data_IF_836402020529
#
_entry.id   IF_836402020529
#
_cell.length_a   1.000
_cell.length_b   1.000
_cell.length_c   1.000
_cell.angle_alpha   90.00
_cell.angle_beta   90.00
_cell.angle_gamma   90.00
#
_symmetry.space_group_name_H-M   'P 1'
#
loop_
_entity.id
_entity.type
_entity.pdbx_description
1 polymer ?
#
# COMPACT_ATOMS: atom_id res chain seq x y z
N UNK A 1 23.71 -33.03 37.45
CA UNK A 1 22.88 -31.85 37.58
C UNK A 1 23.10 -30.75 36.06
N UNK A 2 23.15 -30.95 35.28
CA UNK A 2 23.21 -29.79 34.04
C UNK A 2 22.23 -29.25 33.93
N UNK A 3 22.28 -27.93 34.03
CA UNK A 3 21.16 -26.57 33.37
C UNK A 3 21.03 -26.55 31.68
N UNK A 4 20.37 -27.45 31.53
CA UNK A 4 19.83 -26.97 30.18
C UNK A 4 19.33 -25.52 29.88
N UNK A 5 19.19 -24.87 28.64
CA UNK A 5 18.04 -23.78 27.72
C UNK A 5 18.70 -22.76 28.34
N UNK A 6 19.06 -22.28 27.37
CA UNK A 6 18.56 -20.36 26.75
C UNK A 6 19.51 -20.16 25.70
N UNK A 7 18.95 -20.68 24.84
CA UNK A 7 19.05 -20.62 22.76
C UNK A 7 17.36 -20.70 22.03
N UNK A 8 16.63 -20.06 22.35
CA UNK A 8 15.64 -19.66 21.69
C UNK A 8 14.98 -18.03 21.62
N UNK A 9 15.65 -17.28 21.98
CA UNK A 9 15.32 -16.20 22.27
C UNK A 9 15.97 -14.70 21.10
N UNK A 10 16.62 -15.46 19.81
CA UNK A 10 17.54 -14.38 19.05
C UNK A 10 16.44 -13.85 17.84
N UNK A 11 15.54 -14.68 17.70
CA UNK A 11 14.83 -13.85 16.64
C UNK A 11 14.00 -12.64 17.36
N UNK A 12 14.12 -11.74 18.01
CA UNK A 12 12.99 -10.75 17.95
C UNK A 12 13.41 -9.71 16.84
N UNK A 13 12.33 -10.09 16.14
CA UNK A 13 11.71 -9.15 15.09
C UNK A 13 12.06 -7.68 15.98
N UNK A 14 13.14 -7.31 15.07
CA UNK A 14 13.20 -5.24 15.76
C UNK A 14 11.93 -4.75 15.11
N UNK A 15 11.17 -4.88 16.18
CA UNK A 15 10.02 -3.73 16.62
C UNK A 15 10.28 -2.83 15.83
N UNK A 16 9.66 -2.15 14.91
CA UNK A 16 9.70 -0.89 14.30
C UNK A 16 9.90 -0.02 15.12
N UNK A 17 9.50 -0.33 16.40
CA UNK A 17 9.49 0.82 17.32
C UNK A 17 11.46 0.88 17.92
N UNK A 18 12.33 -0.17 17.42
CA UNK A 18 13.72 0.17 17.94
C UNK A 18 14.18 1.29 17.07
N UNK A 19 13.62 1.07 15.82
CA UNK A 19 14.51 2.04 14.77
C UNK A 19 13.59 3.05 14.53
N UNK A 20 12.87 3.84 15.34
CA UNK A 20 11.89 5.39 15.88
C UNK A 20 12.92 5.79 17.36
N UNK A 21 13.45 5.44 17.63
CA UNK A 21 14.09 5.78 18.97
C UNK A 21 14.95 7.25 19.23
N UNK A 22 15.55 7.31 17.79
CA UNK A 22 16.50 7.86 17.46
C UNK A 22 16.05 9.04 16.44
N UNK A 23 15.48 9.91 16.74
CA UNK A 23 15.73 11.64 15.94
C UNK A 23 14.96 12.41 16.89
N UNK A 24 15.10 13.15 17.82
CA UNK A 24 14.55 14.67 18.13
C UNK A 24 14.82 15.39 16.85
N UNK A 25 12.91 15.86 16.24
CA UNK A 25 12.98 17.02 15.57
C UNK A 25 12.79 16.67 13.64
N UNK A 26 11.73 15.77 13.18
CA UNK A 26 11.45 15.49 12.43
C UNK A 26 9.92 16.57 12.12
N UNK A 27 9.87 17.32 11.72
CA UNK A 27 8.69 18.18 11.69
C UNK A 27 7.08 17.57 11.76
N UNK A 28 6.17 18.00 12.37
CA UNK A 28 5.13 17.38 13.05
C UNK A 28 4.20 16.96 12.31
N UNK A 29 4.68 17.35 10.37
CA UNK A 29 3.90 16.49 9.18
C UNK A 29 4.61 15.53 8.78
N UNK A 30 5.93 15.23 8.89
CA UNK A 30 6.64 14.25 8.43
C UNK A 30 5.75 12.61 9.29
N UNK A 31 6.17 13.15 11.41
CA UNK A 31 5.57 11.89 11.83
C UNK A 31 3.96 11.58 11.75
N UNK A 32 3.47 12.69 11.40
CA UNK A 32 1.52 12.65 11.28
C UNK A 32 1.73 11.56 9.85
N UNK A 33 2.63 12.02 8.91
CA UNK A 33 2.70 11.03 7.61
C UNK A 33 2.98 9.72 7.84
N UNK A 34 3.96 9.64 8.35
CA UNK A 34 4.54 8.16 9.04
C UNK A 34 3.89 7.15 10.01
N UNK A 35 2.75 8.00 10.61
CA UNK A 35 2.11 7.54 11.59
C UNK A 35 0.76 6.91 10.94
N UNK A 36 0.48 7.76 9.90
CA UNK A 36 -1.06 6.96 9.31
C UNK A 36 -0.31 6.03 7.59
N UNK A 37 0.87 6.13 7.38
CA UNK A 37 1.56 4.71 7.15
C UNK A 37 1.02 3.72 7.71
N UNK A 38 2.10 3.73 8.86
CA UNK A 38 1.71 2.67 9.79
C UNK A 38 0.17 1.94 10.18
N UNK A 39 -0.54 2.89 10.23
CA UNK A 39 -2.07 2.80 10.15
C UNK A 39 -2.41 2.02 9.19
N UNK A 40 -2.27 2.01 7.95
CA UNK A 40 -2.67 1.45 6.85
C UNK A 40 -2.24 0.39 6.48
N UNK A 41 -1.25 -0.14 7.35
CA UNK A 41 -0.56 -1.25 6.90
C UNK A 41 -1.41 -3.05 7.96
N UNK A 42 -2.08 -2.95 8.30
CA UNK A 42 -3.16 -3.70 9.24
C UNK A 42 -4.27 -3.82 8.26
N UNK A 43 -4.76 -3.22 7.72
CA UNK A 43 -5.37 -3.56 6.28
C UNK A 43 -5.61 -3.84 5.41
N UNK A 44 -4.39 -3.46 4.65
CA UNK A 44 -3.38 -4.00 3.65
C UNK A 44 -3.35 -5.54 4.08
N UNK A 45 -2.40 -5.56 5.37
CA UNK A 45 -1.97 -6.92 5.13
C UNK A 45 -3.26 -7.69 5.40
N UNK A 46 -4.43 -7.83 5.06
CA UNK A 46 -5.68 -8.49 4.79
C UNK A 46 -6.27 -9.08 3.32
N UNK A 47 -5.32 -8.16 2.64
CA UNK A 47 -5.67 -8.07 1.19
C UNK A 47 -4.92 -9.51 0.19
N UNK A 48 -4.16 -9.55 0.32
CA UNK A 48 -3.62 -11.24 -0.05
C UNK A 48 -4.09 -12.23 0.02
N UNK A 49 -5.17 -12.77 0.93
CA UNK A 49 -6.01 -13.42 1.48
C UNK A 49 -7.08 -13.63 0.50
N UNK A 50 -7.53 -12.01 0.57
CA UNK A 50 -9.42 -11.31 -0.23
C UNK A 50 -8.70 -11.53 -1.44
N UNK A 51 -7.54 -11.21 -2.58
CA UNK A 51 -7.54 -11.44 -3.59
C UNK A 51 -7.22 -12.95 -4.00
N UNK A 52 -6.62 -13.34 -3.44
CA UNK A 52 -6.25 -14.63 -3.95
C UNK A 52 -7.67 -15.77 -3.84
N UNK A 53 -8.96 -15.44 -3.18
CA UNK A 53 -10.21 -16.22 -2.89
C UNK A 53 -10.96 -15.58 -3.71
N UNK A 54 -10.61 -14.16 -4.56
CA UNK A 54 -11.59 -13.63 -5.28
C UNK A 54 -11.13 -14.06 -7.15
N UNK A 55 -9.53 -14.21 -6.91
CA UNK A 55 -8.92 -14.58 -7.94
C UNK A 55 -8.97 -16.17 -8.45
N UNK A 56 -9.46 -16.84 -7.49
CA UNK A 56 -9.22 -18.23 -7.57
C UNK A 56 -10.83 -18.22 -7.73
N UNK A 57 -11.62 -18.16 -7.30
CA UNK A 57 -13.29 -18.02 -7.67
C UNK A 57 -13.97 -17.44 -9.11
N UNK A 58 -12.69 -16.86 -9.87
CA UNK A 58 -12.98 -15.77 -10.88
C UNK A 58 -13.79 -17.18 -12.27
N UNK A 59 -14.33 -16.50 -13.06
CA UNK A 59 -14.90 -17.73 -14.21
C UNK A 59 -13.73 -18.59 -14.46
N UNK A 60 -12.55 -17.86 -15.17
CA UNK A 60 -11.58 -18.69 -15.98
C UNK A 60 -10.65 -19.29 -15.45
N UNK A 61 -10.61 -19.23 -13.91
CA UNK A 61 -10.19 -20.49 -13.23
C UNK A 61 -10.88 -20.97 -12.43
N UNK A 62 -11.61 -21.27 -11.57
CA UNK A 62 -12.41 -22.65 -10.81
C UNK A 62 -13.98 -22.08 -11.49
N UNK A 63 -14.09 -21.11 -11.64
CA UNK A 63 -15.67 -20.90 -12.71
C UNK A 63 -15.71 -21.53 -13.63
N UNK A 64 -16.94 -20.79 -14.66
CA UNK A 64 -17.88 -21.57 -15.65
C UNK A 64 -16.58 -21.72 -16.66
N UNK A 65 -16.01 -20.89 -17.06
CA UNK A 65 -14.62 -20.73 -18.10
C UNK A 65 -13.38 -21.65 -17.98
N UNK A 66 -13.38 -21.72 -16.88
CA UNK A 66 -11.93 -23.14 -16.31
C UNK A 66 -12.37 -24.22 -15.96
N UNK A 67 -12.15 -24.49 -14.77
CA UNK A 67 -11.79 -25.80 -14.21
C UNK A 67 -13.78 -26.24 -13.87
N UNK A 68 -14.98 -25.44 -13.87
CA UNK A 68 -15.95 -26.00 -13.64
C UNK A 68 -16.55 -25.99 -14.86
N UNK A 69 -15.88 -25.82 -15.96
CA UNK A 69 -16.28 -26.23 -17.57
C UNK A 69 -16.64 -27.75 -18.01
N UNK A 70 -15.42 -28.52 -16.89
CA UNK A 70 -15.57 -30.00 -17.13
C UNK A 70 -15.49 -30.92 -15.84
N UNK A 71 -15.89 -30.03 -14.68
CA UNK A 71 -15.88 -30.67 -13.26
C UNK A 71 -17.14 -29.45 -12.71
N UNK A 72 -18.35 -29.44 -13.20
CA UNK A 72 -19.14 -28.70 -12.70
C UNK A 72 -19.58 -28.21 -11.20
N UNK A 73 -19.53 -29.64 -10.40
CA UNK A 73 -19.32 -29.93 -9.21
C UNK A 73 -18.48 -28.39 -8.43
N UNK A 74 -17.49 -27.86 -8.96
CA UNK A 74 -16.59 -26.37 -8.88
C UNK A 74 -17.12 -25.83 -8.69
N UNK A 75 -18.35 -25.47 -9.24
CA UNK A 75 -19.05 -24.22 -9.74
C UNK A 75 -19.63 -23.50 -8.11
N UNK A 76 -20.06 -23.91 -7.64
CA UNK A 76 -20.23 -23.60 -6.30
C UNK A 76 -19.11 -23.54 -4.92
N UNK A 77 -18.23 -24.02 -5.35
CA UNK A 77 -17.02 -23.50 -4.99
C UNK A 77 -16.21 -22.47 -5.32
N UNK A 78 -16.15 -22.19 -6.78
CA UNK A 78 -15.55 -21.00 -7.14
C UNK A 78 -16.64 -19.67 -6.66
N UNK A 79 -18.00 -19.93 -6.79
CA UNK A 79 -19.22 -18.67 -6.38
C UNK A 79 -18.94 -18.24 -4.87
N UNK A 80 -18.57 -19.48 -4.17
CA UNK A 80 -18.04 -18.96 -2.61
C UNK A 80 -16.50 -18.54 -2.37
N UNK A 81 -15.48 -18.94 -3.36
CA UNK A 81 -14.43 -18.30 -2.97
C UNK A 81 -14.82 -16.84 -3.60
N UNK A 82 -14.90 -16.34 -4.77
CA UNK A 82 -15.08 -15.30 -4.93
C UNK A 82 -16.13 -14.42 -4.38
N UNK A 83 -17.02 -14.90 -3.91
CA UNK A 83 -18.12 -14.01 -2.77
C UNK A 83 -17.21 -13.41 -1.95
N UNK A 84 -16.61 -14.65 -1.09
CA UNK A 84 -15.58 -14.35 0.14
C UNK A 84 -14.86 -13.15 -0.70
N UNK A 85 -13.80 -13.27 -1.48
CA UNK A 85 -13.00 -12.26 -2.04
C UNK A 85 -13.22 -10.56 -1.81
N UNK A 86 -14.73 -11.29 -2.78
CA UNK A 86 -15.33 -9.88 -3.16
C UNK A 86 -15.65 -8.90 -2.01
N UNK A 87 -16.17 -10.16 -0.62
CA UNK A 87 -16.90 -9.07 0.26
C UNK A 87 -16.20 -7.75 0.89
N UNK A 88 -14.39 -8.35 0.93
CA UNK A 88 -13.68 -7.50 1.47
C UNK A 88 -13.06 -6.25 0.51
N UNK A 89 -13.30 -6.56 -0.57
CA UNK A 89 -12.98 -5.64 -1.54
C UNK A 89 -14.46 -4.46 -2.01
N UNK A 90 -15.21 -5.01 -1.86
CA UNK A 90 -16.74 -4.38 -1.74
C UNK A 90 -16.38 -3.27 -0.38
N UNK A 91 -16.03 -3.71 0.73
CA UNK A 91 -15.97 -3.10 1.66
C UNK A 91 -15.08 -2.15 2.03
N UNK A 92 -13.87 -2.36 1.20
CA UNK A 92 -12.66 -2.03 1.41
C UNK A 92 -12.48 -0.99 2.32
N UNK A 93 -13.31 0.72 1.75
CA UNK A 93 -13.49 1.88 2.50
C UNK A 93 -13.87 1.54 3.96
N UNK A 94 -14.65 0.71 4.38
CA UNK A 94 -15.07 0.16 5.71
C UNK A 94 -14.05 -0.22 6.50
N UNK A 95 -13.11 -1.50 5.74
CA UNK A 95 -12.18 -1.60 6.44
C UNK A 95 -10.69 -0.43 6.69
N UNK A 96 -10.70 -0.10 5.56
CA UNK A 96 -9.40 0.93 6.18
C UNK A 96 -10.05 2.14 6.98
N UNK A 97 -11.45 2.47 7.17
CA UNK A 97 -11.85 3.33 8.47
C UNK A 97 -11.97 2.92 9.64
N UNK A 98 -12.12 1.11 10.01
CA UNK A 98 -11.75 0.66 11.24
C UNK A 98 -9.99 0.32 11.35
N UNK A 99 -9.44 -0.14 10.78
CA UNK A 99 -7.96 0.05 11.01
C UNK A 99 -7.30 1.01 10.94
N UNK A 100 -7.34 2.36 10.49
CA UNK A 100 -6.69 3.59 10.30
C UNK A 100 -7.46 3.82 12.11
N UNK A 101 -8.54 3.72 12.21
CA UNK A 101 -9.05 4.61 13.68
C UNK A 101 -8.23 3.44 14.65
N UNK A 102 -7.88 2.31 14.74
CA UNK A 102 -7.10 1.83 15.42
C UNK A 102 -5.67 1.79 15.46
N UNK A 103 -5.17 1.72 14.54
CA UNK A 103 -3.47 1.78 14.12
C UNK A 103 -2.97 3.30 14.33
N UNK A 104 -3.74 4.66 14.32
CA UNK A 104 -3.37 6.14 14.09
C UNK A 104 -4.02 6.51 15.63
N UNK A 105 -4.83 5.68 16.54
CA UNK A 105 -4.89 5.95 17.72
C UNK A 105 -4.01 5.57 18.78
N UNK A 106 -3.50 6.65 19.85
CA UNK A 106 -2.44 6.21 20.70
C UNK A 106 -3.52 5.34 21.89
N UNK A 107 -3.02 4.67 22.02
CA UNK A 107 -3.82 3.40 23.36
C UNK A 107 -4.94 2.98 22.98
N UNK A 108 -5.54 2.80 21.91
CA UNK A 108 -6.00 2.13 20.86
C UNK A 108 -6.82 0.84 21.50
N UNK A 109 -8.53 0.50 21.54
CA UNK A 109 -8.82 -0.72 22.25
C UNK A 109 -9.76 -0.83 20.95
N UNK A 110 -10.62 -2.31 21.56
CA UNK A 110 -11.87 -2.33 20.46
C UNK A 110 -13.03 -1.10 20.11
N UNK A 111 -13.43 -0.14 21.39
CA UNK A 111 -14.15 0.79 21.26
C UNK A 111 -13.85 1.67 19.96
N UNK A 112 -12.57 1.78 19.63
CA UNK A 112 -12.00 2.89 18.71
C UNK A 112 -12.22 2.14 17.22
N UNK A 113 -11.95 0.87 17.13
CA UNK A 113 -12.54 0.26 15.62
C UNK A 113 -14.10 0.73 15.61
N UNK A 114 -15.14 0.35 16.70
CA UNK A 114 -16.44 0.51 16.76
C UNK A 114 -16.33 1.97 16.35
N UNK A 115 -15.98 2.94 16.91
CA UNK A 115 -16.04 4.20 16.49
C UNK A 115 -15.44 4.62 15.04
N UNK A 116 -14.67 4.01 14.44
CA UNK A 116 -14.62 4.14 12.88
C UNK A 116 -15.61 3.26 12.16
N UNK A 117 -15.92 2.06 12.91
CA UNK A 117 -17.17 1.30 11.97
C UNK A 117 -18.47 2.49 11.92
N UNK A 118 -18.77 2.45 13.07
CA UNK A 118 -20.35 4.03 13.19
C UNK A 118 -20.06 5.19 12.43
N UNK A 119 -18.86 5.73 12.55
CA UNK A 119 -18.85 7.20 12.07
C UNK A 119 -18.73 6.82 10.30
N UNK A 120 -18.02 5.40 9.57
CA UNK A 120 -18.45 5.30 8.57
C UNK A 120 -19.86 4.63 7.80
N UNK A 121 -20.61 3.70 8.39
CA UNK A 121 -21.67 3.48 8.31
C UNK A 121 -22.75 5.06 7.84
N UNK A 122 -22.50 5.74 9.20
CA UNK A 122 -23.14 7.26 8.78
C UNK A 122 -22.77 7.81 7.73
N UNK A 123 -21.43 8.25 7.81
CA UNK A 123 -20.64 8.89 6.68
C UNK A 123 -21.36 8.60 5.51
N UNK A 124 -21.12 7.20 5.07
CA UNK A 124 -22.04 6.68 3.81
C UNK A 124 -23.45 7.02 3.43
N UNK A 125 -24.21 6.44 4.90
CA UNK A 125 -25.88 6.96 4.63
C UNK A 125 -26.10 8.17 4.43
N UNK A 126 -25.50 9.23 4.47
CA UNK A 126 -25.47 10.74 4.27
C UNK A 126 -24.84 10.99 3.46
N UNK A 127 -23.81 10.82 2.93
CA UNK A 127 -23.57 10.53 1.24
C UNK A 127 -24.88 10.43 0.46
N UNK A 128 -24.94 9.10 0.80
CA UNK A 128 -25.95 8.68 -0.55
C UNK A 128 -27.46 9.37 0.20
N UNK A 129 -27.79 10.20 0.71
CA UNK A 129 -28.83 10.80 0.99
C UNK A 129 -28.64 12.24 0.09
N UNK A 130 -27.01 12.31 0.10
CA UNK A 130 -27.12 14.12 -0.50
C UNK A 130 -26.78 13.33 -1.92
N UNK A 131 -26.34 12.46 -2.89
CA UNK A 131 -26.24 12.27 -3.66
C UNK A 131 -27.10 12.89 -4.84
N UNK A 132 -28.32 12.40 -4.76
CA UNK A 132 -29.38 13.16 -5.36
C UNK A 132 -29.41 14.65 -6.06
N UNK A 133 -28.45 15.38 -4.76
CA UNK A 133 -28.11 16.77 -5.40
C UNK A 133 -26.63 17.01 -5.92
N UNK A 134 -25.49 16.42 -5.22
CA UNK A 134 -24.22 16.84 -5.84
C UNK A 134 -23.18 15.25 -6.20
N UNK A 135 -23.90 14.25 -5.90
CA UNK A 135 -23.46 13.10 -6.98
C UNK A 135 -23.28 13.03 -8.37
N UNK A 136 -22.83 12.41 -9.00
CA UNK A 136 -22.31 12.12 -10.35
C UNK A 136 -22.49 10.15 -10.30
N UNK A 137 -21.97 10.31 -11.99
CA UNK A 137 -22.29 9.14 -12.45
C UNK A 137 -23.82 8.18 -13.13
N UNK A 138 -24.64 8.69 -12.46
CA UNK A 138 -26.12 8.76 -13.06
C UNK A 138 -26.85 9.14 -14.25
N UNK A 139 -27.50 8.54 -15.39
CA UNK A 139 -28.16 9.52 -15.40
C UNK A 139 -29.52 10.40 -15.48
N UNK A 140 -30.47 9.67 -14.21
CA UNK A 140 -30.93 10.91 -13.51
C UNK A 140 -30.02 11.22 -12.17
N UNK A 141 -31.29 12.06 -11.41
CA UNK A 141 -30.52 12.69 -9.85
C UNK A 141 -30.51 11.14 -9.18
N UNK A 142 -31.49 10.55 -9.17
CA UNK A 142 -31.76 9.34 -8.42
C UNK A 142 -30.62 8.32 -8.52
N UNK A 143 -29.90 8.39 -9.68
CA UNK A 143 -29.07 7.56 -9.79
C UNK A 143 -27.47 7.55 -9.38
N UNK A 144 -27.03 9.30 -9.41
CA UNK A 144 -26.14 9.82 -8.48
C UNK A 144 -25.67 9.08 -7.34
N UNK A 145 -24.29 9.29 -7.43
CA UNK A 145 -23.47 8.70 -6.36
C UNK A 145 -22.53 9.80 -6.07
N UNK A 146 -22.05 9.12 -4.76
CA UNK A 146 -21.10 10.40 -4.18
C UNK A 146 -19.87 9.37 -3.43
N UNK A 147 -19.13 9.16 -4.35
CA UNK A 147 -17.84 7.61 -3.99
C UNK A 147 -16.32 8.48 -3.70
N UNK A 148 -16.27 8.54 -2.38
CA UNK A 148 -14.96 8.97 -2.05
C UNK A 148 -13.64 7.78 -1.69
N UNK A 149 -14.53 6.71 -2.15
CA UNK A 149 -13.62 5.17 -1.96
C UNK A 149 -12.89 5.46 -0.85
N UNK A 150 -11.90 4.69 -0.59
CA UNK A 150 -10.47 4.44 0.71
C UNK A 150 -10.27 5.48 1.01
N UNK A 151 -10.39 7.16 0.29
CA UNK A 151 -10.44 8.04 0.79
C UNK A 151 -11.35 8.79 2.21
N UNK A 152 -12.40 8.42 1.84
CA UNK A 152 -13.68 8.31 2.91
C UNK A 152 -13.57 7.46 3.95
N UNK A 153 -12.95 6.39 3.81
CA UNK A 153 -12.40 5.40 4.78
C UNK A 153 -11.42 6.30 5.40
N UNK A 154 -10.60 6.45 4.92
CA UNK A 154 -8.91 7.15 6.01
C UNK A 154 -9.27 8.25 6.60
N UNK A 155 -10.60 9.05 6.14
CA UNK A 155 -10.92 10.60 6.72
C UNK A 155 -11.44 10.05 7.79
N UNK A 156 -12.39 9.50 7.77
CA UNK A 156 -13.13 8.58 8.94
C UNK A 156 -12.63 8.20 10.13
N UNK A 157 -11.80 7.49 9.79
CA UNK A 157 -10.49 6.63 10.58
C UNK A 157 -9.66 7.54 11.12
N UNK A 158 -9.10 8.69 10.76
CA UNK A 158 -8.13 9.82 11.42
C UNK A 158 -8.72 10.45 12.42
N UNK A 159 -10.39 10.68 12.14
CA UNK A 159 -11.47 11.38 12.80
C UNK A 159 -12.02 10.65 14.14
N UNK A 160 -12.10 9.65 14.10
CA UNK A 160 -12.10 8.67 15.20
C UNK A 160 -11.02 8.19 16.08
N UNK A 161 -9.34 7.87 15.49
CA UNK A 161 -8.61 8.25 16.41
C UNK A 161 -8.23 9.55 16.64
N UNK A 162 -8.72 10.27 16.31
CA UNK A 162 -8.49 11.76 16.69
C UNK A 162 -9.37 12.18 18.16
N UNK A 163 -10.69 11.87 17.70
CA UNK A 163 -11.79 12.29 19.23
C UNK A 163 -11.08 10.93 20.17
N UNK A 164 -11.54 9.78 19.67
CA UNK A 164 -10.65 8.72 20.66
C UNK A 164 -9.53 9.47 21.62
N UNK A 165 -8.28 10.11 20.94
CA UNK A 165 -7.42 10.33 21.92
C UNK A 165 -7.79 11.63 22.87
N UNK A 166 -9.04 12.38 22.46
CA UNK A 166 -9.12 13.62 23.08
C UNK A 166 -10.65 13.28 24.26
N UNK A 167 -11.69 11.97 23.92
CA UNK A 167 -12.54 12.04 24.40
C UNK A 167 -12.92 10.57 25.40
N UNK A 168 -11.60 9.22 24.98
CA UNK A 168 -12.40 8.14 26.09
C UNK A 168 -11.46 8.10 26.85
N UNK A 169 -11.54 9.62 27.89
CA UNK A 169 -11.53 9.83 29.76
C UNK A 169 -12.72 10.66 29.91
N UNK A 170 -13.34 11.15 29.07
CA UNK A 170 -14.67 12.31 29.26
C UNK A 170 -15.35 12.22 30.50
N UNK A 171 -16.06 12.65 31.22
CA UNK A 171 -16.43 12.51 32.46
C UNK A 171 -18.09 13.33 32.09
N UNK A 172 -18.63 13.08 31.65
CA UNK A 172 -20.43 13.52 31.57
C UNK A 172 -21.26 13.51 32.58
N UNK A 173 -22.17 14.48 33.01
CA UNK A 173 -23.06 15.17 34.01
C UNK A 173 -23.61 13.48 34.48
N UNK A 174 -23.89 13.42 35.47
CA UNK A 174 -24.68 11.89 36.11
C UNK A 174 -25.60 10.85 35.36
N UNK A 175 -26.90 12.29 34.74
CA UNK A 175 -27.91 11.96 34.14
C UNK A 175 -27.36 11.65 32.43
N UNK A 176 -26.13 11.67 32.13
CA UNK A 176 -25.60 10.89 30.93
C UNK A 176 -24.46 10.14 30.87
N UNK A 177 -24.11 9.83 32.28
CA UNK A 177 -22.75 9.18 32.68
C UNK A 177 -22.63 7.67 31.99
N UNK A 178 -23.59 7.20 31.82
CA UNK A 178 -23.80 6.03 31.13
C UNK A 178 -23.08 5.90 29.66
N UNK A 179 -23.29 6.96 29.39
CA UNK A 179 -22.24 6.95 27.37
C UNK A 179 -21.12 7.95 27.93
N UNK A 180 -20.57 8.22 29.01
CA UNK A 180 -19.23 8.44 29.58
C UNK A 180 -17.97 7.86 28.93
N UNK A 181 -17.05 8.47 29.08
CA UNK A 181 -15.74 7.56 28.72
C UNK A 181 -15.50 6.98 26.74
N UNK A 182 -15.50 5.71 26.97
CA UNK A 182 -15.22 5.00 25.68
C UNK A 182 -16.47 4.84 25.03
N UNK A 183 -17.43 4.99 25.47
CA UNK A 183 -18.82 5.07 25.30
C UNK A 183 -19.49 6.07 24.17
N UNK A 184 -18.38 7.41 24.34
CA UNK A 184 -18.72 8.75 23.99
C UNK A 184 -18.71 8.74 22.44
N UNK A 185 -16.53 8.05 22.52
CA UNK A 185 -16.07 8.23 21.13
C UNK A 185 -16.86 7.74 20.23
N UNK A 186 -17.29 6.46 19.79
CA UNK A 186 -18.57 6.38 18.68
C UNK A 186 -19.82 7.24 18.05
N UNK A 187 -20.15 7.92 19.55
CA UNK A 187 -20.85 8.94 19.46
C UNK A 187 -20.90 9.93 18.67
N UNK A 188 -19.50 10.55 19.26
CA UNK A 188 -19.57 11.97 18.69
C UNK A 188 -18.27 11.49 17.60
N UNK A 189 -17.97 10.81 16.97
CA UNK A 189 -17.78 10.25 15.73
C UNK A 189 -18.84 10.56 14.49
N UNK A 190 -19.70 9.40 15.12
CA UNK A 190 -21.22 9.65 14.27
C UNK A 190 -21.24 11.06 13.49
N UNK A 191 -21.58 11.83 14.88
CA UNK A 191 -21.69 13.55 15.08
C UNK A 191 -20.90 14.14 14.15
N UNK A 192 -19.43 14.09 14.09
CA UNK A 192 -18.46 14.30 12.86
C UNK A 192 -19.00 13.78 11.78
N UNK A 193 -19.32 12.35 11.80
CA UNK A 193 -18.77 12.17 10.48
C UNK A 193 -20.16 12.53 9.30
N UNK A 194 -21.16 13.14 10.22
CA UNK A 194 -22.52 13.63 9.71
C UNK A 194 -21.93 15.37 9.21
N UNK A 195 -21.20 15.65 9.94
CA UNK A 195 -20.84 17.37 9.83
C UNK A 195 -19.74 16.91 8.01
N UNK A 196 -18.76 16.22 8.59
CA UNK A 196 -17.56 15.68 7.10
C UNK A 196 -18.27 15.50 5.88
N UNK A 197 -19.56 14.28 5.75
CA UNK A 197 -20.18 13.69 5.00
C UNK A 197 -20.88 15.07 3.85
N UNK A 198 -21.50 16.29 4.85
CA UNK A 198 -22.04 17.08 4.49
C UNK A 198 -21.31 17.85 3.71
N UNK A 199 -20.11 18.54 3.75
CA UNK A 199 -18.92 19.30 3.78
C UNK A 199 -18.50 18.54 2.82
N UNK A 200 -18.06 17.48 2.37
CA UNK A 200 -17.44 16.42 1.72
C UNK A 200 -18.51 16.15 0.47
N UNK A 201 -19.99 16.43 0.68
CA UNK A 201 -20.70 16.18 -0.61
C UNK A 201 -20.84 17.85 -1.12
N UNK A 202 -20.63 18.78 -0.32
CA UNK A 202 -20.59 19.92 -1.33
C UNK A 202 -19.60 19.92 -1.87
N UNK A 203 -18.33 19.18 -1.70
CA UNK A 203 -17.09 19.65 -2.59
C UNK A 203 -17.16 18.53 -3.58
N UNK A 204 -17.51 17.13 -3.59
CA UNK A 204 -18.00 16.18 -4.29
C UNK A 204 -17.88 16.78 -6.01
N UNK A 205 -18.54 17.78 -6.82
CA UNK A 205 -18.64 17.90 -7.80
C UNK A 205 -17.26 18.26 -8.22
N UNK A 206 -16.62 19.43 -7.35
CA UNK A 206 -15.44 19.86 -7.93
C UNK A 206 -14.08 18.64 -7.99
N UNK A 207 -14.34 17.47 -6.51
CA UNK A 207 -13.19 16.27 -6.85
C UNK A 207 -13.99 15.75 -7.77
N UNK A 208 -15.16 15.41 -8.04
CA UNK A 208 -15.75 14.40 -9.65
C UNK A 208 -14.78 15.01 -10.74
N UNK A 209 -15.20 15.86 -10.93
CA UNK A 209 -14.93 16.99 -12.09
C UNK A 209 -13.29 16.78 -11.92
N UNK A 210 -12.44 17.17 -10.96
CA UNK A 210 -10.96 16.68 -11.26
C UNK A 210 -10.20 15.79 -11.33
N UNK A 211 -10.68 14.83 -10.63
CA UNK A 211 -10.35 13.08 -10.25
C UNK A 211 -11.12 12.74 -11.42
N UNK A 212 -12.15 12.38 -11.73
CA UNK A 212 -12.59 11.58 -12.57
C UNK A 212 -13.18 12.09 -14.11
N UNK A 213 -13.08 13.29 -13.98
CA UNK A 213 -13.34 13.99 -15.65
C UNK A 213 -11.91 14.06 -16.19
N UNK A 214 -10.94 15.00 -15.10
CA UNK A 214 -9.94 15.24 -15.65
C UNK A 214 -9.02 14.85 -15.77
N UNK A 215 -8.47 13.97 -14.76
CA UNK A 215 -7.31 13.03 -14.47
C UNK A 215 -7.81 11.47 -14.99
N UNK A 216 -8.79 11.23 -14.59
CA UNK A 216 -9.63 10.00 -14.98
C UNK A 216 -9.93 9.95 -16.78
N UNK A 217 -10.38 11.52 -16.78
CA UNK A 217 -10.40 11.14 -18.61
C UNK A 217 -9.04 11.37 -18.81
N UNK A 218 -8.53 12.08 -18.69
CA UNK A 218 -6.82 11.93 -19.37
C UNK A 218 -6.41 10.59 -19.43
N UNK A 219 -5.94 9.65 -18.38
CA UNK A 219 -5.60 8.60 -17.79
C UNK A 219 -6.50 7.82 -19.09
N UNK A 220 -7.66 7.54 -18.87
CA UNK A 220 -8.64 6.40 -19.80
C UNK A 220 -8.00 6.94 -21.07
N UNK A 221 -8.41 8.40 -22.24
CA UNK A 221 -7.85 8.93 -23.09
C UNK A 221 -6.68 8.27 -23.45
N UNK A 222 -5.69 8.47 -22.64
CA UNK A 222 -3.85 7.80 -22.74
C UNK A 222 -4.06 6.32 -22.75
N UNK A 223 -4.82 5.28 -22.05
CA UNK A 223 -4.97 4.50 -22.12
C UNK A 223 -5.82 3.70 -23.17
N UNK A 224 -6.63 4.34 -23.69
CA UNK A 224 -7.15 3.68 -24.87
C UNK A 224 -6.99 4.17 -26.08
N UNK A 225 -6.43 5.78 -25.92
CA UNK A 225 -5.79 5.71 -27.76
C UNK A 225 -4.09 5.14 -27.50
N UNK A 226 -3.90 4.90 -27.11
CA UNK A 226 -2.13 4.01 -26.80
C UNK A 226 -1.35 5.47 -26.93
N UNK A 227 -0.28 5.15 -27.44
CA UNK A 227 0.89 5.88 -27.94
C UNK A 227 1.65 7.34 -26.58
N UNK A 228 2.27 7.98 -26.64
CA UNK A 228 3.25 8.51 -26.03
C UNK A 228 2.13 9.07 -24.51
N UNK A 229 0.65 9.60 -24.73
CA UNK A 229 0.32 9.74 -23.97
C UNK A 229 0.13 9.11 -22.22
N UNK A 230 -0.33 7.57 -23.32
CA UNK A 230 -0.13 6.20 -22.25
C UNK A 230 0.60 6.02 -21.24
N UNK A 231 2.03 6.19 -21.81
CA UNK A 231 3.62 5.80 -21.67
C UNK A 231 3.51 7.39 -20.51
N UNK A 232 3.49 8.66 -20.67
CA UNK A 232 3.84 9.22 -19.80
C UNK A 232 2.74 9.18 -18.66
N UNK A 233 1.43 8.93 -18.88
CA UNK A 233 0.58 8.82 -17.84
C UNK A 233 0.99 7.48 -16.87
N UNK A 234 1.53 6.46 -17.43
CA UNK A 234 1.69 4.91 -16.87
C UNK A 234 3.50 5.66 -16.06
N UNK A 235 3.95 6.17 -17.03
CA UNK A 235 5.71 7.04 -16.10
C UNK A 235 5.51 7.62 -14.73
N UNK A 236 4.51 8.63 -15.07
CA UNK A 236 4.27 9.70 -14.09
C UNK A 236 3.80 9.09 -12.65
N UNK A 237 2.36 8.36 -12.92
CA UNK A 237 2.13 7.03 -11.82
C UNK A 237 2.91 6.25 -11.36
N UNK A 238 4.01 5.53 -11.93
CA UNK A 238 4.93 4.73 -11.31
C UNK A 238 5.88 5.59 -10.29
N UNK A 239 6.44 6.64 -10.89
CA UNK A 239 7.45 7.74 -10.12
C UNK A 239 6.85 8.28 -9.09
N UNK A 240 5.68 9.00 -9.35
CA UNK A 240 4.70 9.51 -7.80
C UNK A 240 4.63 8.22 -7.27
N UNK A 241 3.88 7.08 -7.24
CA UNK A 241 3.13 5.72 -6.42
C UNK A 241 4.69 5.59 -5.45
N UNK A 242 6.00 5.29 -5.98
CA UNK A 242 6.79 4.79 -5.09
C UNK A 242 7.86 6.13 -4.41
N UNK A 243 7.68 7.36 -4.72
CA UNK A 243 7.92 8.27 -3.58
C UNK A 243 6.74 8.80 -2.68
N UNK A 244 5.65 7.99 -2.93
CA UNK A 244 4.63 8.00 -1.57
C UNK A 244 4.91 6.87 -0.89
N UNK A 245 5.28 6.22 -0.81
CA UNK A 245 5.85 4.67 0.19
C UNK A 245 6.40 5.05 1.56
N UNK A 246 7.43 5.71 1.27
CA UNK A 246 7.82 5.95 2.49
C UNK A 246 6.93 7.16 3.55
N UNK A 247 6.07 7.68 2.75
CA UNK A 247 4.54 8.64 3.89
C UNK A 247 3.61 7.52 3.79
N UNK A 248 3.35 6.30 3.10
CA UNK A 248 2.26 5.56 3.35
C UNK A 248 1.12 6.17 2.41
N UNK A 249 1.39 7.12 1.62
CA UNK A 249 0.24 7.49 1.15
C UNK A 249 -0.18 7.10 -0.61
N UNK A 250 0.91 5.69 -1.37
CA UNK A 250 0.95 5.68 -2.10
C UNK A 250 -0.26 4.97 -2.15
N UNK A 251 -1.38 4.19 -1.08
CA UNK A 251 -2.28 3.29 -1.35
C UNK A 251 -3.22 4.07 -1.67
N UNK A 252 -3.35 5.68 -0.81
CA UNK A 252 -4.27 6.75 -1.66
C UNK A 252 -4.38 6.91 -2.78
N UNK A 253 -3.26 7.00 -3.84
CA UNK A 253 -2.62 7.47 -4.95
C UNK A 253 -3.57 6.34 -6.00
N UNK A 254 -3.23 4.80 -5.38
CA UNK A 254 -3.41 3.55 -5.77
C UNK A 254 -4.96 3.71 -6.21
N UNK A 255 -5.54 4.01 -4.95
CA UNK A 255 -6.97 3.85 -4.85
C UNK A 255 -8.13 4.53 -6.27
N UNK A 256 -7.45 5.42 -6.72
CA UNK A 256 -8.13 6.04 -7.55
C UNK A 256 -8.21 5.27 -8.76
N UNK A 257 -6.62 5.23 -9.76
CA UNK A 257 -6.75 4.09 -11.09
C UNK A 257 -7.12 3.06 -11.00
N UNK A 258 -6.97 2.06 -10.01
CA UNK A 258 -7.56 0.39 -9.52
C UNK A 258 -8.60 0.94 -9.30
N UNK A 259 -9.03 1.64 -8.81
CA UNK A 259 -11.03 1.00 -8.19
C UNK A 259 -12.09 2.21 -8.84
N UNK A 260 -11.58 3.27 -9.31
CA UNK A 260 -12.48 4.40 -9.66
C UNK A 260 -12.02 4.86 -11.17
N UNK A 261 -11.28 4.95 -11.67
CA UNK A 261 -11.13 5.11 -12.84
C UNK A 261 -11.43 4.40 -13.77
N UNK A 262 -11.98 5.25 -14.87
CA UNK A 262 -12.23 3.62 -16.22
C UNK A 262 -13.48 3.06 -15.93
N UNK A 263 -13.67 3.08 -16.90
CA UNK A 263 -15.19 1.81 -17.12
C UNK A 263 -15.07 0.93 -18.04
N UNK A 264 -15.79 -0.26 -18.06
CA UNK A 264 -15.87 -1.30 -18.49
C UNK A 264 -16.97 -2.49 -18.02
N UNK A 265 -17.91 -2.91 -19.46
CA UNK A 265 -18.47 -3.54 -19.35
C UNK A 265 -18.56 -5.04 -18.44
N UNK A 266 -19.17 -5.60 -17.89
CA UNK A 266 -18.75 -6.74 -17.11
C UNK A 266 -19.78 -7.71 -17.83
N UNK A 267 -19.34 -9.10 -17.72
CA UNK A 267 -20.19 -10.34 -17.90
C UNK A 267 -21.52 -10.34 -17.81
N UNK A 268 -22.22 -9.43 -16.37
CA UNK A 268 -23.61 -9.23 -16.24
C UNK A 268 -24.27 -8.11 -17.05
N UNK A 269 -23.42 -7.16 -17.60
CA UNK A 269 -23.76 -6.29 -18.80
C UNK A 269 -23.75 -4.94 -17.67
N UNK A 270 -23.86 -5.12 -16.21
CA UNK A 270 -22.91 -4.00 -15.53
C UNK A 270 -21.75 -3.19 -15.52
N UNK A 271 -22.22 -2.30 -15.88
CA UNK A 271 -21.27 -1.14 -15.87
C UNK A 271 -19.87 -1.15 -14.64
N UNK A 272 -18.35 -1.57 -14.52
CA UNK A 272 -17.69 -1.38 -13.68
C UNK A 272 -16.41 -0.47 -13.65
N UNK A 273 -15.66 -0.10 -12.87
CA UNK A 273 -14.62 0.87 -12.45
C UNK A 273 -13.16 0.07 -12.17
N UNK A 274 -12.56 0.85 -12.21
CA UNK A 274 -11.75 0.95 -12.01
C UNK A 274 -10.50 -0.51 -12.82
N UNK A 275 -9.19 -0.13 -12.88
CA UNK A 275 -7.87 -0.99 -13.56
C UNK A 275 -8.34 -2.37 -13.18
N UNK A 276 -7.96 -2.41 -11.53
CA UNK A 276 -7.92 -4.33 -11.19
C UNK A 276 -9.72 -4.74 -11.32
N UNK A 277 -10.75 -4.21 -11.30
CA UNK A 277 -12.19 -4.62 -11.24
C UNK A 277 -12.01 -4.86 -12.65
N UNK A 278 -12.13 -3.85 -13.78
CA UNK A 278 -12.04 -4.07 -14.94
C UNK A 278 -10.89 -5.41 -15.85
N UNK A 279 -9.77 -5.35 -15.30
CA UNK A 279 -8.91 -6.42 -15.58
C UNK A 279 -9.23 -7.73 -15.29
N UNK A 280 -9.94 -7.75 -14.15
CA UNK A 280 -10.69 -9.39 -14.03
C UNK A 280 -12.07 -9.37 -14.32
N UNK A 281 -13.05 -8.80 -14.49
CA UNK A 281 -14.38 -8.67 -15.09
C UNK A 281 -14.70 -8.04 -16.27
N UNK A 282 -13.87 -7.37 -16.90
CA UNK A 282 -14.27 -7.02 -18.25
C UNK A 282 -14.42 -7.57 -19.46
N UNK A 283 -15.81 -7.53 -20.19
CA UNK A 283 -15.53 -8.11 -21.19
C UNK A 283 -14.69 -7.43 -22.77
N UNK A 284 -14.76 -8.45 -23.30
CA UNK A 284 -13.32 -8.21 -24.91
C UNK A 284 -14.21 -6.49 -25.24
N UNK A 285 -13.12 -6.49 -25.45
CA UNK A 285 -13.26 -5.02 -26.11
C UNK A 285 -13.42 -3.46 -25.60
N UNK A 286 -14.09 -4.14 -23.80
CA UNK A 286 -13.99 -2.82 -23.24
C UNK A 286 -12.78 -2.74 -22.08
N UNK A 287 -11.55 -3.76 -22.11
CA UNK A 287 -11.09 -4.01 -21.01
C UNK A 287 -9.51 -3.34 -21.52
N UNK A 288 -9.01 -3.56 -22.95
CA UNK A 288 -8.48 -2.97 -23.32
C UNK A 288 -7.21 -2.01 -23.28
N UNK A 289 -7.75 -1.34 -22.22
CA UNK A 289 -6.83 -0.65 -21.69
C UNK A 289 -6.33 -1.16 -20.32
N UNK A 290 -6.59 -2.02 -19.62
CA UNK A 290 -6.61 -2.47 -18.25
C UNK A 290 -4.82 -2.93 -18.24
N UNK A 291 -4.38 -2.84 -17.07
CA UNK A 291 -3.16 -3.33 -16.89
C UNK A 291 -2.56 -1.94 -16.76
N UNK A 292 -2.86 -0.65 -17.50
CA UNK A 292 -1.76 0.06 -17.80
C UNK A 292 -1.53 0.96 -16.08
N UNK A 293 -1.58 0.47 -15.16
CA UNK A 293 -1.22 1.31 -14.02
C UNK A 293 -1.43 -0.22 -13.16
N UNK A 294 -0.71 -1.23 -13.88
CA UNK A 294 -0.19 -2.65 -13.00
C UNK A 294 0.93 -3.30 -13.71
N UNK A 295 1.15 -3.40 -14.33
CA UNK A 295 1.71 -4.47 -14.99
C UNK A 295 3.22 -3.89 -15.06
N UNK A 296 3.62 -2.60 -15.28
CA UNK A 296 5.16 -2.44 -14.87
C UNK A 296 5.58 -2.53 -13.50
N UNK A 297 4.67 -3.02 -12.40
CA UNK A 297 4.75 -3.27 -10.98
C UNK A 297 5.77 -4.17 -11.45
N UNK A 298 5.52 -5.48 -12.08
CA UNK A 298 5.89 -7.05 -11.60
C UNK A 298 7.22 -7.15 -12.24
N UNK A 299 8.05 -6.22 -13.43
CA UNK A 299 9.26 -6.49 -13.79
C UNK A 299 10.06 -5.96 -12.36
N UNK A 300 9.27 -4.66 -11.40
CA UNK A 300 10.12 -4.31 -10.87
C UNK A 300 9.83 -4.88 -9.00
N UNK A 301 9.27 -5.21 -9.23
CA UNK A 301 8.71 -6.19 -7.21
C UNK A 301 9.11 -7.96 -7.68
N UNK A 302 9.11 -8.23 -8.61
CA UNK A 302 9.85 -10.03 -8.57
C UNK A 302 10.97 -10.06 -9.01
N UNK A 303 11.90 -8.83 -9.90
CA UNK A 303 13.21 -8.74 -10.32
C UNK A 303 14.05 -7.89 -9.71
N UNK A 304 13.69 -6.54 -9.88
CA UNK A 304 14.79 -5.40 -9.53
C UNK A 304 15.29 -5.40 -8.30
N UNK A 305 13.92 -5.68 -7.35
CA UNK A 305 13.97 -5.28 -5.88
C UNK A 305 14.30 -6.62 -5.42
N UNK A 306 14.49 -7.79 -5.81
CA UNK A 306 15.44 -8.61 -5.41
C UNK A 306 17.04 -8.58 -5.87
N UNK A 307 16.87 -7.75 -6.67
CA UNK A 307 18.20 -7.54 -7.39
C UNK A 307 18.97 -6.59 -6.46
N UNK A 308 18.42 -5.36 -6.13
CA UNK A 308 18.63 -4.41 -5.16
C UNK A 308 18.96 -5.03 -4.14
N UNK A 309 18.36 -5.68 -3.35
CA UNK A 309 18.38 -6.43 -2.09
C UNK A 309 19.98 -7.31 -1.92
N UNK A 310 20.28 -7.96 -3.40
CA UNK A 310 20.80 -8.22 -3.36
C UNK A 310 22.85 -7.93 -3.50
N UNK A 311 22.63 -6.45 -3.99
CA UNK A 311 23.40 -5.52 -4.05
C UNK A 311 23.64 -4.76 -3.15
N UNK A 312 22.73 -4.73 -1.73
CA UNK A 312 22.97 -4.21 -0.71
C UNK A 312 23.25 -5.04 0.19
N UNK A 313 23.21 -6.41 -0.07
CA UNK A 313 23.86 -7.66 0.64
C UNK A 313 25.22 -7.59 0.43
N UNK A 314 25.52 -7.58 -0.90
CA UNK A 314 27.14 -7.72 -1.63
C UNK A 314 27.89 -6.70 -1.20
N UNK A 315 27.15 -5.24 -0.76
CA UNK A 315 28.13 -4.09 -0.62
C UNK A 315 28.38 -3.80 1.21
N UNK A 316 27.61 -4.58 1.89
CA UNK A 316 27.83 -4.76 3.24
C UNK A 316 29.17 -5.42 3.51
N UNK A 317 29.26 -4.39 4.69
CA UNK A 317 30.77 -5.09 5.62
C UNK A 317 31.07 -6.56 5.50
N UNK A 318 31.91 -6.76 5.81
CA UNK A 318 32.36 -8.47 5.99
C UNK A 318 31.58 -8.94 7.25
N UNK A 319 31.91 -7.83 8.52
CA UNK A 319 31.51 -8.81 9.93
C UNK A 319 29.54 -8.63 9.94
N UNK A 320 29.44 -7.79 9.27
CA UNK A 320 27.46 -7.82 8.67
C UNK A 320 27.32 -8.61 8.03
N UNK A 321 27.92 -8.87 7.26
CA UNK A 321 27.39 -9.36 5.87
C UNK A 321 26.16 -10.56 5.76
N UNK A 322 26.58 -11.72 7.01
CA UNK A 322 25.37 -12.77 6.95
C UNK A 322 24.36 -11.92 7.21
N UNK A 323 24.40 -11.03 8.61
CA UNK A 323 22.98 -10.59 9.28
C UNK A 323 22.17 -10.19 8.14
N UNK A 324 23.00 -9.29 7.63
CA UNK A 324 22.12 -8.34 6.27
C UNK A 324 21.97 -9.45 4.88
N UNK A 325 22.70 -10.72 4.73
CA UNK A 325 22.04 -11.66 3.56
C UNK A 325 20.88 -11.85 4.17
N UNK A 326 20.99 -12.35 5.26
CA UNK A 326 19.67 -12.80 5.75
C UNK A 326 18.46 -12.25 5.99
N UNK A 327 18.93 -10.84 6.14
CA UNK A 327 17.54 -9.69 6.17
C UNK A 327 17.12 -10.08 4.82
N UNK A 328 17.75 -9.52 3.80
CA UNK A 328 18.11 -9.20 2.55
C UNK A 328 17.16 -10.81 1.48
N UNK A 329 17.75 -11.57 1.89
CA UNK A 329 16.72 -12.55 1.65
C UNK A 329 15.58 -12.76 1.47
N UNK A 330 15.36 -12.53 2.85
CA UNK A 330 13.70 -12.74 3.60
C UNK A 330 12.73 -11.84 2.40
N UNK A 331 13.46 -10.23 2.80
CA UNK A 331 12.51 -9.45 1.93
C UNK A 331 12.37 -9.22 0.56
N UNK A 332 13.71 -9.61 -0.55
CA UNK A 332 13.63 -9.97 -1.05
C UNK A 332 12.72 -11.63 -1.60
N UNK A 333 12.71 -12.26 -1.08
CA UNK A 333 11.57 -13.69 -1.15
C UNK A 333 9.90 -13.32 -0.96
N UNK A 334 9.78 -12.41 -0.02
CA UNK A 334 8.74 -11.67 0.20
C UNK A 334 8.40 -10.97 -1.05
N UNK A 335 9.18 -9.90 -1.43
CA UNK A 335 8.91 -9.14 -2.82
C UNK A 335 8.03 -9.97 -3.81
N UNK A 336 9.16 -11.02 -4.48
CA UNK A 336 9.26 -11.70 -5.40
C UNK A 336 7.71 -12.28 -5.42
N UNK A 337 7.34 -13.33 -4.14
CA UNK A 337 6.42 -14.04 -4.18
C UNK A 337 4.85 -13.19 -4.25
N UNK A 338 4.90 -12.72 -3.38
CA UNK A 338 4.15 -11.75 -2.44
C UNK A 338 3.50 -9.96 -3.84
N UNK A 339 4.67 -9.37 -3.93
CA UNK A 339 4.71 -8.21 -3.86
C UNK A 339 4.96 -7.01 -3.43
N UNK A 340 4.86 -7.46 -2.25
CA UNK A 340 4.82 -6.71 -0.51
C UNK A 340 6.45 -6.07 -0.83
N UNK A 341 6.65 -5.21 -1.20
CA UNK A 341 7.91 -4.63 -1.08
C UNK A 341 8.36 -3.88 0.13
N UNK A 342 7.59 -2.84 0.96
CA UNK A 342 7.40 -1.88 2.11
C UNK A 342 9.10 -2.27 2.59
N UNK A 343 9.03 -3.62 3.23
CA UNK A 343 10.39 -3.97 4.05
C UNK A 343 11.80 -3.78 3.62
N UNK A 344 11.44 -4.18 2.26
CA UNK A 344 12.59 -3.91 1.29
C UNK A 344 13.12 -2.57 1.20
N UNK A 345 12.20 -2.01 0.63
CA UNK A 345 12.03 -0.06 0.49
C UNK A 345 12.73 0.54 1.02
N UNK A 346 12.04 0.58 2.80
CA UNK A 346 12.24 1.06 4.15
C UNK A 346 13.68 0.99 4.07
N UNK A 347 13.99 -0.50 3.77
CA UNK A 347 15.53 -0.79 4.23
C UNK A 347 16.57 0.43 4.06
N UNK A 348 15.89 0.88 2.65
CA UNK A 348 17.06 1.85 2.28
C UNK A 348 16.51 3.63 1.68
N UNK A 349 15.24 3.56 1.96
CA UNK A 349 14.93 4.75 1.73
C UNK A 349 14.85 5.98 2.80
N UNK A 350 14.86 5.35 3.95
CA UNK A 350 15.29 6.87 4.71
C UNK A 350 16.53 6.72 5.07
N UNK A 351 17.66 5.83 4.48
CA UNK A 351 19.29 6.02 4.51
C UNK A 351 20.20 6.31 3.41
N UNK A 352 18.90 5.87 2.21
CA UNK A 352 19.61 6.80 1.15
C UNK A 352 18.95 7.15 0.42
N UNK A 353 17.93 8.51 0.54
CA UNK A 353 16.81 8.66 -0.25
C UNK A 353 17.16 9.06 -1.57
N UNK A 354 18.83 9.70 -2.04
CA UNK A 354 18.95 9.54 -3.35
C UNK A 354 18.71 8.22 -4.21
N UNK A 355 19.20 6.58 -3.59
CA UNK A 355 18.85 5.49 -4.24
C UNK A 355 17.62 4.99 -4.37
N UNK A 356 16.75 5.55 -3.17
CA UNK A 356 15.00 5.31 -3.31
C UNK A 356 14.55 6.40 -4.58
N UNK A 357 15.21 8.07 -4.82
CA UNK A 357 14.44 8.55 -5.97
C UNK A 357 14.82 7.56 -7.20
N UNK A 358 16.09 7.71 -7.49
CA UNK A 358 16.48 6.47 -8.27
C UNK A 358 15.19 5.16 -9.28
N UNK A 359 15.24 4.10 -7.58
CA UNK A 359 14.21 3.70 -7.57
C UNK A 359 13.03 3.77 -8.37
N UNK A 360 12.58 5.23 -7.85
CA UNK A 360 10.96 5.80 -7.93
C UNK A 360 10.97 5.98 -9.31
N UNK A 361 12.32 6.15 -10.14
CA UNK A 361 12.12 6.59 -11.40
C UNK A 361 12.07 5.39 -12.49
N UNK A 362 12.73 4.82 -11.93
CA UNK A 362 13.57 3.42 -12.52
C UNK A 362 11.93 2.13 -12.50
N UNK A 363 11.30 2.68 -11.34
CA UNK A 363 9.17 2.17 -11.65
C UNK A 363 8.60 2.87 -12.72
N UNK A 364 9.02 4.08 -12.72
CA UNK A 364 8.15 4.88 -13.63
C UNK A 364 8.83 4.38 -15.15
N UNK A 365 10.22 4.12 -15.61
CA UNK A 365 10.33 3.96 -16.68
C UNK A 365 9.71 2.58 -17.20
N UNK A 366 9.89 1.46 -16.24
CA UNK A 366 9.14 0.33 -16.26
C UNK A 366 7.50 0.29 -16.51
N UNK A 367 6.74 0.93 -16.25
CA UNK A 367 5.60 1.11 -15.93
C UNK A 367 5.30 1.67 -17.40
N UNK A 368 5.91 2.68 -17.86
CA UNK A 368 5.95 3.19 -19.19
C UNK A 368 6.60 2.61 -20.28
N UNK A 369 7.43 1.45 -20.37
CA UNK A 369 7.71 0.54 -21.36
C UNK A 369 6.97 -0.59 -21.34
N UNK A 370 6.67 -0.76 -20.10
CA UNK A 370 5.55 -2.06 -20.20
C UNK A 370 4.33 -1.62 -21.15
N UNK A 371 3.88 -0.53 -20.49
CA UNK A 371 3.06 0.24 -21.93
C UNK A 371 3.48 0.55 -23.07
N UNK A 372 4.00 1.19 -23.20
CA UNK A 372 5.02 0.81 -24.69
C UNK A 372 4.41 0.28 -25.68
N UNK A 373 4.71 -1.39 -24.76
CA UNK A 373 4.56 -2.64 -25.75
C UNK A 373 3.36 -3.52 -25.80
N UNK A 374 2.31 -2.64 -25.23
CA UNK A 374 1.06 -3.06 -24.67
C UNK A 374 0.82 -4.32 -24.53
N UNK A 375 1.67 -4.58 -23.49
CA UNK A 375 2.02 -5.62 -22.90
C UNK A 375 0.57 -5.58 -21.52
N UNK A 376 -0.17 -6.48 -21.13
CA UNK A 376 -1.27 -6.13 -20.13
C UNK A 376 -1.04 -7.60 -19.16
N UNK A 377 -0.94 -7.10 -17.86
CA UNK A 377 -1.21 -7.84 -17.05
C UNK A 377 -1.81 -7.48 -15.84
N UNK A 378 -2.22 -7.96 -14.37
CA UNK A 378 -2.74 -7.40 -13.69
C UNK A 378 -2.73 -8.05 -12.09
N UNK A 379 -3.20 -7.63 -11.07
CA UNK A 379 -3.08 -8.01 -9.94
C UNK A 379 -4.40 -8.21 -8.96
N UNK A 380 -4.98 -9.16 -8.32
CA UNK A 380 -5.78 -8.90 -7.28
C UNK A 380 -4.98 -8.62 -5.69
N UNK A 381 -4.07 -8.40 -5.58
CA UNK A 381 -3.75 -7.80 -4.44
C UNK A 381 -1.79 -7.21 -5.17
N UNK A 382 -0.98 -7.84 -5.37
CA UNK A 382 0.27 -7.16 -5.88
C UNK A 382 0.99 -8.11 -6.87
N UNK A 383 1.97 -7.03 -7.03
CA UNK A 383 2.55 -7.57 -8.78
C UNK A 383 3.62 -8.48 -7.94
N UNK A 384 3.30 -10.00 -7.42
CA UNK A 384 4.52 -11.06 -7.38
C UNK A 384 4.08 -12.32 -8.08
N UNK A 385 5.06 -13.24 -7.72
CA UNK A 385 4.81 -14.46 -8.44
C UNK A 385 3.49 -15.28 -7.97
N UNK A 386 2.67 -14.65 -7.43
CA UNK A 386 1.40 -15.69 -7.17
C UNK A 386 0.43 -14.95 -7.96
N UNK A 387 0.23 -14.07 -8.31
CA UNK A 387 -0.61 -12.88 -9.08
C UNK A 387 0.09 -13.29 -10.34
N UNK A 388 1.27 -12.92 -10.69
CA UNK A 388 1.54 -13.31 -12.13
C UNK A 388 1.17 -14.67 -12.30
N UNK A 389 1.29 -15.94 -12.19
CA UNK A 389 1.03 -17.10 -11.77
C UNK A 389 -0.38 -17.21 -12.26
N UNK A 390 -1.24 -16.75 -11.75
CA UNK A 390 -2.53 -16.90 -11.83
C UNK A 390 -2.97 -16.42 -12.60
N UNK A 391 -2.67 -15.25 -13.25
CA UNK A 391 -2.92 -14.29 -14.34
C UNK A 391 -2.44 -14.75 -15.65
N UNK A 392 -1.29 -15.66 -15.51
CA UNK A 392 -0.47 -16.28 -17.23
C UNK A 392 -1.40 -16.58 -18.30
N UNK A 393 -2.79 -16.88 -17.97
CA UNK A 393 -3.49 -17.32 -19.19
C UNK A 393 -3.96 -15.28 -19.50
N UNK A 394 -5.08 -15.32 -18.53
CA UNK A 394 -5.60 -13.85 -19.09
C UNK A 394 -4.70 -12.75 -19.92
N UNK A 395 -3.50 -12.27 -18.89
CA UNK A 395 -2.31 -11.71 -19.64
C UNK A 395 -1.77 -12.17 -21.04
N UNK A 396 -1.99 -13.47 -21.14
CA UNK A 396 -1.47 -13.71 -23.04
C UNK A 396 -2.38 -13.47 -23.92
N UNK A 397 -3.85 -13.89 -23.40
CA UNK A 397 -4.68 -13.22 -24.31
C UNK A 397 -5.02 -11.83 -24.66
N UNK A 398 -5.04 -11.04 -23.19
CA UNK A 398 -5.14 -9.57 -23.38
C UNK A 398 -3.93 -8.90 -24.39
N UNK A 399 -2.58 -9.34 -24.04
CA UNK A 399 -1.33 -9.24 -24.53
C UNK A 399 -1.24 -9.74 -26.09
N UNK A 400 -2.06 -10.05 -26.50
CA UNK A 400 -1.97 -11.57 -27.80
C UNK A 400 -0.96 -12.39 -28.16
N UNK A 401 -0.66 -13.04 -26.66
CA UNK A 401 0.20 -13.98 -26.56
C UNK A 401 0.93 -14.36 -25.87
N UNK A 402 1.18 -15.05 -25.32
CA UNK A 402 2.24 -15.71 -24.35
C UNK A 402 3.38 -15.34 -24.14
N UNK A 403 4.50 -15.03 -25.58
CA UNK A 403 5.62 -14.39 -25.45
C UNK A 403 5.34 -13.42 -25.83
N UNK A 404 4.33 -12.06 -26.31
CA UNK A 404 4.00 -10.56 -26.02
C UNK A 404 3.47 -10.31 -24.99
N UNK A 405 3.26 -11.24 -23.70
CA UNK A 405 2.55 -10.90 -23.01
C UNK A 405 3.90 -11.30 -21.77
N UNK A 406 3.11 -12.47 -20.49
CA UNK A 406 3.61 -12.96 -19.36
C UNK A 406 5.55 -12.97 -19.85
N UNK A 407 5.84 -13.43 -20.96
CA UNK A 407 6.85 -14.67 -21.01
C UNK A 407 7.96 -13.00 -21.01
N UNK A 408 7.59 -12.01 -22.45
CA UNK A 408 8.28 -10.66 -22.70
C UNK A 408 8.47 -9.99 -20.90
N UNK A 409 7.22 -9.71 -20.10
CA UNK A 409 7.32 -9.18 -18.33
C UNK A 409 8.42 -9.55 -18.13
N UNK A 410 9.09 -11.36 -18.02
CA UNK A 410 9.59 -11.54 -16.92
C UNK A 410 11.00 -11.46 -17.98
N UNK A 411 11.40 -11.35 -19.65
CA UNK A 411 12.22 -11.13 -19.91
C UNK A 411 13.33 -9.69 -19.90
N UNK A 412 12.18 -8.50 -19.52
CA UNK A 412 12.36 -7.15 -18.94
C UNK A 412 12.35 -7.26 -17.30
N UNK A 413 11.54 -7.97 -16.82
CA UNK A 413 12.19 -8.16 -15.51
C UNK A 413 13.52 -8.48 -15.16
N UNK A 414 14.35 -9.31 -15.72
CA UNK A 414 15.04 -9.88 -15.87
C UNK A 414 16.56 -8.67 -16.01
N UNK A 415 16.00 -7.79 -17.26
CA UNK A 415 16.99 -6.40 -17.81
C UNK A 415 16.74 -5.70 -16.67
N UNK A 416 16.06 -5.45 -15.89
CA UNK A 416 15.73 -4.49 -15.00
C UNK A 416 16.71 -5.04 -13.54
N UNK A 417 16.29 -6.43 -13.27
CA UNK A 417 17.09 -6.75 -12.48
C UNK A 417 18.95 -6.70 -12.74
N UNK A 418 19.34 -6.90 -13.57
CA UNK A 418 20.74 -6.77 -14.34
C UNK A 418 21.04 -5.11 -13.52
N UNK A 419 20.12 -4.62 -14.22
CA UNK A 419 20.30 -2.56 -14.47
C UNK A 419 20.62 -2.13 -12.32
N UNK A 420 19.31 -2.29 -11.47
CA UNK A 420 19.23 -2.20 -10.28
C UNK A 420 20.48 -2.96 -9.76
N UNK A 421 20.83 -4.17 -9.88
CA UNK A 421 21.89 -4.67 -9.46
C UNK A 421 23.18 -3.58 -9.74
N UNK A 422 23.73 -3.34 -10.71
CA UNK A 422 25.17 -2.54 -10.96
C UNK A 422 24.59 -1.32 -10.61
N UNK A 423 23.39 -1.12 -10.95
CA UNK A 423 23.38 0.69 -10.38
C UNK A 423 23.60 0.95 -8.94
N UNK A 424 22.78 -0.03 -8.14
CA UNK A 424 22.63 0.04 -6.55
C UNK A 424 24.16 -0.18 -6.38
N UNK A 425 24.68 -1.39 -6.81
CA UNK A 425 25.86 -1.77 -6.38
C UNK A 425 26.55 -0.61 -6.70
N UNK A 426 26.77 0.38 -7.80
CA UNK A 426 27.85 1.36 -7.97
C UNK A 426 27.43 2.75 -7.36
N UNK A 427 25.95 2.96 -6.92
CA UNK A 427 25.70 4.28 -6.15
C UNK A 427 26.16 4.15 -4.55
N UNK A 428 26.07 2.84 -4.36
CA UNK A 428 25.97 2.42 -2.36
C UNK A 428 27.47 3.24 -2.51
N UNK A 429 28.36 2.39 -3.07
CA UNK A 429 30.08 2.06 -2.86
C UNK A 429 30.29 3.88 -3.48
N UNK A 430 29.79 4.27 -4.37
CA UNK A 430 30.65 6.05 -5.00
C UNK A 430 30.46 6.78 -3.89
N UNK A 431 28.80 6.68 -3.42
CA UNK A 431 28.28 7.97 -2.64
C UNK A 431 28.49 7.59 -1.58
N UNK A 432 28.66 6.13 -0.78
CA UNK A 432 28.88 6.12 0.80
C UNK A 432 27.93 5.75 1.42
N UNK A 433 26.83 5.50 0.71
CA UNK A 433 25.54 5.00 1.66
C UNK A 433 25.57 4.27 2.68
N UNK A 434 24.82 4.50 3.95
CA UNK A 434 25.09 4.00 5.01
C UNK A 434 23.55 3.06 4.62
N UNK A 435 23.68 2.15 3.61
CA UNK A 435 22.63 0.80 3.17
C UNK A 435 23.00 -0.32 4.70
N UNK A 436 21.63 -1.04 4.86
CA UNK A 436 22.17 -1.79 5.87
C UNK A 436 23.16 -2.61 5.85
N UNK A 437 24.18 -3.31 6.83
CA UNK A 437 24.95 -3.44 6.86
C UNK A 437 26.22 -2.57 6.66
N UNK A 438 26.28 -1.38 6.27
CA UNK A 438 27.23 -0.43 5.97
C UNK A 438 27.01 1.05 7.48
N UNK A 439 26.06 0.52 8.11
CA UNK A 439 26.27 1.60 8.70
C UNK A 439 27.66 1.64 10.38
N UNK A 440 27.71 3.07 10.46
CA UNK A 440 29.13 3.07 11.48
C UNK A 440 28.97 1.96 12.53
N UNK A 441 29.68 1.36 13.22
CA UNK A 441 29.19 0.59 14.58
C UNK A 441 28.73 1.71 15.40
N UNK A 442 27.34 1.56 16.52
CA UNK A 442 26.98 2.11 17.29
C UNK A 442 28.21 2.17 18.28
N UNK A 443 29.11 1.17 18.64
CA UNK A 443 29.91 0.87 19.26
C UNK A 443 30.90 1.57 19.12
N UNK A 444 31.35 2.53 18.15
CA UNK A 444 32.45 3.48 18.22
C UNK A 444 31.89 4.93 18.60
N UNK A 445 30.39 5.22 18.16
CA UNK A 445 29.67 6.44 18.85
C UNK A 445 29.40 5.92 20.28
N UNK A 446 29.37 4.53 20.81
CA UNK A 446 29.20 4.66 22.38
C UNK A 446 30.39 4.69 23.26
N UNK A 447 31.71 4.25 22.66
CA UNK A 447 32.86 4.54 22.90
C UNK A 447 33.40 6.24 23.19
N UNK A 448 33.47 6.71 21.95
CA UNK A 448 33.12 8.30 21.68
C UNK A 448 32.10 8.90 23.10
N UNK A 449 31.42 8.66 23.14
CA UNK A 449 29.86 9.34 24.42
C UNK A 449 30.95 9.18 26.06
N UNK A 450 31.10 7.31 25.75
CA UNK A 450 31.75 6.97 27.30
C UNK A 450 33.22 8.00 27.49
N UNK A 451 33.93 8.18 26.52
CA UNK A 451 35.68 8.75 26.88
C UNK A 451 34.92 10.60 26.65
N UNK A 452 33.81 10.48 26.28
CA UNK A 452 33.67 12.42 26.15
C UNK A 452 33.01 12.41 28.01
N UNK A 453 32.19 11.66 28.27
CA UNK A 453 31.48 11.31 29.45
C UNK A 453 32.75 10.92 30.61
N UNK A 454 33.85 10.60 30.84
CA UNK A 454 35.02 10.46 31.35
C UNK A 454 35.93 11.59 31.48
N UNK A 455 35.84 12.52 30.53
CA UNK A 455 36.90 13.57 30.15
C UNK A 455 36.23 14.42 30.78
N UNK A 456 34.40 14.29 31.21
CA UNK A 456 33.72 15.34 31.86
C UNK A 456 34.15 15.37 33.38
N UNK A 457 33.58 13.94 33.78
CA UNK A 457 34.03 13.82 35.34
C UNK A 457 35.54 13.47 35.54
N UNK A 458 36.57 13.77 35.01
CA UNK A 458 37.86 13.69 35.57
C UNK A 458 37.89 15.44 35.24
N UNK A 459 37.43 16.08 34.04
CA UNK A 459 37.42 17.47 34.65
C UNK A 459 36.72 18.20 36.05
N UNK A 460 35.84 18.01 36.35
CA UNK A 460 34.96 17.70 37.43
C UNK A 460 35.66 17.49 38.35
N UNK A 461 36.43 16.63 38.73
CA UNK A 461 36.90 15.60 40.24
C UNK A 461 38.31 16.53 40.07
N UNK A 462 38.81 17.13 38.86
CA UNK A 462 40.50 18.06 39.26
C UNK A 462 40.10 19.59 39.36
N UNK A 463 38.83 20.26 39.09
CA UNK A 463 38.11 21.56 40.06
C UNK A 463 38.19 21.36 41.07
N UNK A 464 37.41 20.54 41.70
CA UNK A 464 36.84 20.08 43.07
C UNK A 464 38.29 19.33 43.88
N UNK A 465 39.26 19.23 43.52
CA UNK A 465 40.73 19.38 44.31
C UNK A 465 41.27 20.85 43.96
N UNK A 466 40.89 21.81 43.36
CA UNK A 466 41.60 22.78 43.45
C UNK A 466 40.64 23.92 44.06
N UNK A 467 39.43 23.28 45.35
CA UNK A 467 39.06 24.28 45.71
C UNK A 467 39.15 23.65 46.95
#
# INVERSE_FOLDING_TARGET
>A
MTPQGRGADAAALLTQEDLVSDKKKSGGAFAVAQRLGRSLMLPIATLPAAGLLNRLGAADMLGADGLAKHASWLQPVADVMAAAGGAVFNNLALIFAVGVAVGFAKKSDGSTGVAGLFGYLVFQGVLAALAPRWGAGGATPEENTINYGVLGGIIIGITAAMLWQRYYRIKLPDWLAFFGGRRFVPIITSLAAIVIAVVLALVYPAFNWLINEQLGGWLMNAGTQGGVSAVVAAFVFGTVNRLLIPFGLHHLLNSIPWFQLGSCTGADGSTQHGDITCFFNGVDGTNAWTGSFMTGFFPIMMFALPAAALAIWHTARPEKRKATGALMVSVALTAFITGITEPLEYAFAYVAFPLYAVHAVLTGTSLALVNALGIKDGFAFSAGAIDYLLNFGKSSELSGGALQGPILLVVIGLLYAVVYYFLFRFLIVKLGFSTPGREADDVDSFKEAQAAAEKSTGKAADKERQR
#
